data_IF_046405551371
#
_entry.id   IF_046405551371
#
_cell.length_a   1.000
_cell.length_b   1.000
_cell.length_c   1.000
_cell.angle_alpha   90.00
_cell.angle_beta   90.00
_cell.angle_gamma   90.00
#
_symmetry.space_group_name_H-M   'P 1'
#
loop_
_entity.id
_entity.type
_entity.pdbx_description
1 polymer ?
#
# COMPACT_ATOMS: atom_id res chain seq x y z
N UNK A 1 15.24 70.41 -2.31
CA UNK A 1 15.10 70.19 -3.54
C UNK A 1 13.96 69.76 -3.82
N UNK A 2 12.84 70.78 -4.49
CA UNK A 2 12.73 71.41 -5.22
C UNK A 2 12.68 71.04 -6.96
N UNK A 3 11.43 70.74 -7.37
CA UNK A 3 11.30 70.89 -8.61
C UNK A 3 9.77 70.59 -8.63
N UNK A 4 8.65 71.55 -8.51
CA UNK A 4 7.92 72.06 -9.53
C UNK A 4 7.71 70.97 -10.70
N UNK A 5 6.19 71.03 -11.24
CA UNK A 5 5.81 71.87 -12.59
C UNK A 5 4.28 71.50 -11.89
N UNK A 6 4.01 73.48 -12.57
CA UNK A 6 2.36 73.33 -12.64
C UNK A 6 1.84 73.17 -13.88
N UNK A 7 0.62 72.47 -13.90
CA UNK A 7 -0.09 72.78 -15.06
C UNK A 7 -1.50 73.05 -14.39
N UNK A 8 -2.16 74.29 -15.30
CA UNK A 8 -2.85 75.26 -14.97
C UNK A 8 -4.42 74.61 -15.81
N UNK A 9 -5.46 74.31 -15.36
CA UNK A 9 -6.89 74.38 -16.67
C UNK A 9 -7.96 74.95 -15.35
N UNK A 10 -8.27 75.70 -16.54
CA UNK A 10 -9.66 77.02 -16.54
C UNK A 10 -10.56 76.40 -16.06
N UNK A 11 -11.39 76.99 -14.82
CA UNK A 11 -12.78 76.42 -14.98
C UNK A 11 -13.91 77.07 -15.87
N UNK A 12 -14.87 76.01 -16.04
CA UNK A 12 -15.89 76.59 -16.68
C UNK A 12 -17.34 75.48 -15.82
N UNK A 13 -17.81 76.93 -15.44
CA UNK A 13 -19.02 76.12 -15.07
C UNK A 13 -20.13 76.53 -15.73
N UNK A 14 -20.90 74.91 -15.92
CA UNK A 14 -21.86 74.85 -16.46
C UNK A 14 -22.95 74.06 -15.84
N UNK A 15 -23.57 75.24 -15.62
CA UNK A 15 -25.45 74.52 -14.79
C UNK A 15 -25.68 73.61 -15.52
N UNK A 16 -25.98 72.03 -15.34
CA UNK A 16 -27.07 71.05 -16.16
C UNK A 16 -28.05 71.11 -15.63
N UNK A 17 -29.08 71.54 -16.81
CA UNK A 17 -30.36 71.25 -16.65
C UNK A 17 -31.21 69.61 -16.02
N UNK A 18 -32.04 69.93 -15.38
CA UNK A 18 -33.00 68.82 -14.71
C UNK A 18 -32.80 67.52 -14.77
N UNK A 19 -31.89 66.81 -14.82
CA UNK A 19 -32.35 65.45 -15.27
C UNK A 19 -33.44 64.68 -14.93
N UNK A 20 -34.50 64.35 -15.49
CA UNK A 20 -35.20 63.46 -15.02
C UNK A 20 -35.17 62.41 -14.21
N UNK A 21 -35.94 62.10 -12.84
CA UNK A 21 -35.72 60.74 -12.10
C UNK A 21 -36.00 59.90 -13.16
N UNK A 22 -35.32 59.09 -13.66
CA UNK A 22 -35.15 57.71 -14.26
C UNK A 22 -35.26 56.84 -13.07
N UNK A 23 -36.19 56.21 -12.76
CA UNK A 23 -36.07 55.47 -11.13
C UNK A 23 -35.56 54.49 -12.24
N UNK A 24 -34.76 53.90 -12.28
CA UNK A 24 -34.00 52.66 -12.33
C UNK A 24 -34.73 51.50 -11.70
N UNK A 25 -35.76 51.26 -12.17
CA UNK A 25 -36.00 49.78 -11.06
C UNK A 25 -35.17 48.49 -11.24
N UNK A 26 -34.13 48.40 -10.23
CA UNK A 26 -33.28 47.47 -9.90
C UNK A 26 -33.86 46.17 -9.78
N UNK A 27 -34.64 45.95 -10.55
CA UNK A 27 -34.98 44.31 -10.40
C UNK A 27 -34.36 43.55 -10.24
N UNK A 28 -33.90 42.95 -8.59
CA UNK A 28 -32.92 42.23 -8.06
C UNK A 28 -33.32 41.01 -8.34
N UNK A 29 -32.81 40.07 -9.42
CA UNK A 29 -32.62 38.99 -9.62
C UNK A 29 -33.09 38.06 -9.24
N UNK A 30 -34.47 37.56 -9.27
CA UNK A 30 -35.27 36.67 -8.68
C UNK A 30 -33.98 35.30 -8.67
N UNK A 31 -34.20 34.97 -7.00
CA UNK A 31 -33.34 34.04 -6.25
C UNK A 31 -33.99 32.83 -6.97
N UNK A 32 -35.18 32.16 -7.43
CA UNK A 32 -35.81 30.94 -7.97
C UNK A 32 -35.07 30.05 -8.77
N UNK A 33 -34.80 31.16 -9.89
CA UNK A 33 -33.97 30.42 -10.87
C UNK A 33 -32.31 29.63 -10.45
N UNK A 34 -31.66 30.83 -9.55
CA UNK A 34 -30.35 30.06 -9.01
C UNK A 34 -30.22 28.68 -8.39
N UNK A 35 -31.60 28.62 -7.21
CA UNK A 35 -31.94 27.06 -6.85
C UNK A 35 -32.07 26.18 -7.57
N UNK A 36 -32.67 26.50 -8.51
CA UNK A 36 -33.17 25.51 -9.68
C UNK A 36 -31.84 24.78 -10.51
N UNK A 37 -31.13 26.28 -11.07
CA UNK A 37 -29.52 25.15 -11.70
C UNK A 37 -28.70 24.99 -10.33
N UNK A 38 -28.75 25.20 -9.40
CA UNK A 38 -28.11 24.65 -8.41
C UNK A 38 -28.23 23.10 -8.01
N UNK A 39 -29.28 22.93 -8.07
CA UNK A 39 -30.15 21.62 -7.69
C UNK A 39 -29.71 20.53 -8.70
N UNK A 40 -29.70 20.83 -10.34
CA UNK A 40 -29.53 20.34 -11.42
C UNK A 40 -27.50 20.48 -10.84
N UNK A 41 -27.02 21.36 -10.84
CA UNK A 41 -25.81 20.98 -10.94
C UNK A 41 -25.02 20.06 -9.98
N UNK A 42 -26.17 19.89 -8.67
CA UNK A 42 -25.71 19.02 -7.60
C UNK A 42 -26.46 17.72 -7.79
N UNK A 43 -27.23 17.63 -8.38
CA UNK A 43 -27.75 16.21 -8.78
C UNK A 43 -26.77 15.72 -10.17
N UNK A 44 -26.78 16.24 -10.92
CA UNK A 44 -25.16 15.82 -11.82
C UNK A 44 -23.81 15.51 -11.89
N UNK A 45 -23.55 15.87 -10.74
CA UNK A 45 -22.42 15.69 -9.76
C UNK A 45 -22.74 14.42 -9.21
N UNK A 46 -23.62 14.34 -8.06
CA UNK A 46 -23.86 13.19 -7.87
C UNK A 46 -24.07 11.72 -8.54
N UNK A 47 -24.89 12.13 -9.81
CA UNK A 47 -24.90 11.25 -10.71
C UNK A 47 -23.75 10.83 -11.36
N UNK A 48 -22.54 11.96 -11.70
CA UNK A 48 -21.09 11.43 -11.79
C UNK A 48 -20.38 10.73 -11.06
N UNK A 49 -20.52 10.88 -9.71
CA UNK A 49 -20.25 10.44 -8.00
C UNK A 49 -20.35 8.98 -8.14
N UNK A 50 -21.75 8.58 -8.32
CA UNK A 50 -22.70 7.34 -8.36
C UNK A 50 -21.95 6.29 -9.44
N UNK A 51 -21.83 7.26 -10.97
CA UNK A 51 -21.21 6.19 -11.64
C UNK A 51 -19.28 5.98 -11.27
N UNK A 52 -18.89 7.10 -11.39
CA UNK A 52 -17.22 6.68 -10.75
C UNK A 52 -17.43 5.49 -10.31
N UNK A 53 -18.16 5.63 -8.76
CA UNK A 53 -18.27 4.61 -7.59
C UNK A 53 -18.52 3.30 -8.22
N UNK A 54 -19.68 2.73 -9.05
CA UNK A 54 -19.54 1.88 -9.87
C UNK A 54 -18.79 1.20 -10.28
N UNK A 55 -17.88 2.15 -11.23
CA UNK A 55 -16.77 1.73 -11.73
C UNK A 55 -15.45 1.51 -11.32
N UNK A 56 -15.22 2.13 -9.95
CA UNK A 56 -14.01 1.70 -8.97
C UNK A 56 -14.90 0.14 -8.33
N UNK A 57 -16.18 -0.04 -8.09
CA UNK A 57 -16.42 -1.69 -7.20
C UNK A 57 -16.24 -2.61 -8.67
N UNK A 58 -16.56 -1.85 -9.85
CA UNK A 58 -16.51 -3.36 -11.06
C UNK A 58 -15.14 -3.25 -11.35
N UNK A 59 -14.23 -2.24 -11.16
CA UNK A 59 -12.22 -2.57 -11.60
C UNK A 59 -11.80 -3.31 -10.66
N UNK A 60 -12.38 -3.54 -9.24
CA UNK A 60 -11.71 -3.84 -8.23
C UNK A 60 -11.10 -5.64 -8.54
N UNK A 61 -12.15 -6.59 -8.65
CA UNK A 61 -11.65 -7.69 -9.29
C UNK A 61 -10.85 -7.95 -10.73
N UNK A 62 -10.56 -6.62 -11.37
CA UNK A 62 -10.17 -6.78 -12.58
C UNK A 62 -8.53 -7.18 -12.71
N UNK A 63 -8.43 -7.89 -13.52
CA UNK A 63 -6.68 -8.59 -13.78
C UNK A 63 -6.06 -8.14 -14.80
N UNK A 64 -4.41 -8.33 -14.65
CA UNK A 64 -3.62 -7.52 -15.81
C UNK A 64 -4.30 -8.13 -17.40
N UNK A 65 -4.58 -6.95 -18.22
CA UNK A 65 -4.89 -7.69 -19.80
C UNK A 65 -6.37 -7.33 -19.90
N UNK A 66 -7.62 -7.34 -19.05
CA UNK A 66 -8.81 -6.81 -18.86
C UNK A 66 -8.75 -5.27 -18.81
N UNK A 67 -9.79 -4.95 -19.28
CA UNK A 67 -9.99 -3.42 -19.66
C UNK A 67 -10.53 -2.49 -18.59
N UNK A 68 -10.52 -2.63 -17.31
CA UNK A 68 -10.90 -1.94 -16.13
C UNK A 68 -9.67 -1.66 -15.88
N UNK A 69 -8.81 -2.79 -15.54
CA UNK A 69 -7.54 -2.70 -14.91
C UNK A 69 -6.40 -1.66 -14.88
N UNK A 70 -6.61 -1.05 -15.80
CA UNK A 70 -5.62 0.65 -15.92
C UNK A 70 -6.56 1.85 -14.78
N UNK A 71 -8.03 1.24 -14.97
CA UNK A 71 -8.66 2.23 -14.08
C UNK A 71 -8.41 2.13 -12.76
N UNK A 72 -8.60 0.70 -12.36
CA UNK A 72 -8.29 -0.02 -11.10
C UNK A 72 -6.73 0.75 -10.63
N UNK A 73 -5.84 0.48 -11.43
CA UNK A 73 -4.29 0.62 -10.78
C UNK A 73 -4.49 2.28 -10.81
N UNK A 74 -4.51 3.14 -11.39
CA UNK A 74 -4.27 4.42 -12.07
C UNK A 74 -5.19 5.66 -11.04
N UNK A 75 -6.75 4.93 -10.63
CA UNK A 75 -7.76 5.89 -10.34
C UNK A 75 -8.03 5.42 -9.27
N UNK A 76 -9.02 4.27 -8.97
CA UNK A 76 -9.21 3.55 -7.87
C UNK A 76 -8.49 3.51 -7.01
N UNK A 77 -7.32 3.17 -6.91
CA UNK A 77 -6.00 2.82 -5.90
C UNK A 77 -5.71 4.31 -5.71
N UNK A 78 -5.74 4.67 -6.52
CA UNK A 78 -4.84 6.28 -5.99
C UNK A 78 -6.04 7.11 -5.24
N UNK A 79 -7.63 7.07 -5.96
CA UNK A 79 -8.46 7.78 -4.82
C UNK A 79 -8.38 7.31 -3.51
N UNK A 80 -8.13 5.74 -3.79
CA UNK A 80 -8.56 5.16 -2.27
C UNK A 80 -7.28 5.54 -1.57
N UNK A 81 -5.65 5.53 -2.11
CA UNK A 81 -4.42 6.02 -1.01
C UNK A 81 -5.40 7.22 -0.75
N UNK A 82 -5.64 8.46 -1.14
CA UNK A 82 -5.76 9.81 -1.24
C UNK A 82 -6.49 9.50 -0.05
N UNK A 83 -7.11 9.06 0.69
CA UNK A 83 -8.28 8.82 1.93
C UNK A 83 -7.75 8.36 2.90
N UNK A 84 -6.01 7.78 2.77
CA UNK A 84 -6.27 7.09 4.19
C UNK A 84 -5.14 8.25 4.46
N UNK A 85 -5.55 8.67 6.11
CA UNK A 85 -4.95 9.38 6.91
C UNK A 85 -3.65 9.06 7.59
N UNK A 86 -3.05 9.34 7.48
CA UNK A 86 -1.86 9.13 8.88
C UNK A 86 -1.11 8.27 8.02
N UNK A 87 0.26 7.99 8.33
CA UNK A 87 1.67 6.87 8.25
C UNK A 87 1.04 5.49 8.54
N UNK A 88 0.32 5.39 9.50
CA UNK A 88 0.08 4.26 9.86
C UNK A 88 -0.86 3.49 8.20
N UNK A 89 -1.94 4.01 8.27
CA UNK A 89 -3.13 3.61 7.08
C UNK A 89 -2.41 3.95 5.65
N UNK A 90 -1.45 4.64 5.82
CA UNK A 90 -0.93 5.18 4.08
C UNK A 90 0.11 3.63 4.01
N UNK A 91 0.86 3.50 5.09
CA UNK A 91 1.62 2.21 4.80
C UNK A 91 0.51 0.47 4.64
N UNK A 92 -0.25 0.83 5.84
CA UNK A 92 -1.30 -0.65 5.44
C UNK A 92 -2.07 -0.40 4.11
N UNK A 93 -1.87 0.77 3.47
CA UNK A 93 -2.96 0.61 2.27
C UNK A 93 -1.89 -0.07 1.16
N UNK A 94 -0.63 0.50 1.74
CA UNK A 94 0.59 0.10 0.39
C UNK A 94 0.77 -1.53 0.61
N UNK A 95 1.12 -1.91 1.66
CA UNK A 95 1.11 -3.26 1.91
C UNK A 95 0.00 -3.78 1.51
N UNK A 96 -1.39 -3.66 1.58
CA UNK A 96 -2.54 -4.17 0.98
C UNK A 96 -2.69 -3.88 -0.84
N UNK A 97 -1.88 -3.03 -1.38
CA UNK A 97 -1.82 -3.00 -2.90
C UNK A 97 -0.76 -4.32 -3.23
N UNK A 98 0.12 -4.31 -2.84
CA UNK A 98 1.59 -5.42 -2.78
C UNK A 98 0.95 -6.48 -2.81
N UNK A 99 0.00 -7.02 -1.21
CA UNK A 99 -0.78 -8.35 -1.31
C UNK A 99 -1.65 -8.91 -2.25
N UNK A 100 -2.54 -7.57 -2.70
CA UNK A 100 -3.22 -7.52 -4.30
C UNK A 100 -2.31 -8.19 -5.83
N UNK A 101 -1.06 -7.16 -5.90
CA UNK A 101 -0.39 -7.97 -6.77
C UNK A 101 0.22 -9.03 -6.58
N UNK A 102 0.31 -9.48 -5.86
CA UNK A 102 0.67 -10.95 -5.19
C UNK A 102 -0.60 -11.99 -5.37
N UNK A 103 -1.56 -11.30 -5.10
CA UNK A 103 -2.63 -12.26 -5.11
C UNK A 103 -2.98 -12.27 -7.01
N UNK A 104 -2.81 -11.35 -7.50
CA UNK A 104 -3.30 -11.18 -9.52
C UNK A 104 -2.42 -11.94 -9.57
N UNK A 105 -0.61 -12.09 -9.20
CA UNK A 105 0.34 -13.32 -9.91
C UNK A 105 -0.62 -14.42 -9.43
N UNK A 106 -1.27 -15.08 -8.34
CA UNK A 106 -1.78 -16.11 -8.42
C UNK A 106 -2.85 -16.67 -9.39
N UNK A 107 -3.50 -15.67 -9.68
CA UNK A 107 -4.17 -15.65 -10.07
C UNK A 107 -4.33 -16.41 -11.79
N UNK A 108 -3.11 -15.29 -11.93
CA UNK A 108 -2.46 -15.03 -13.51
C UNK A 108 -1.94 -17.04 -13.36
N UNK A 109 -1.17 -17.27 -12.73
CA UNK A 109 -0.85 -18.57 -12.30
C UNK A 109 -1.83 -19.50 -13.20
N UNK A 110 -2.99 -19.76 -12.33
CA UNK A 110 -4.37 -20.38 -12.60
C UNK A 110 -4.53 -20.06 -14.25
N UNK A 111 -4.70 -19.10 -14.49
CA UNK A 111 -5.01 -18.62 -16.03
C UNK A 111 -4.00 -18.73 -16.84
N UNK A 112 -4.02 -19.38 -17.74
CA UNK A 112 -2.99 -19.72 -18.81
C UNK A 112 -3.61 -18.44 -20.55
N UNK A 113 -4.83 -18.04 -20.02
CA UNK A 113 -5.51 -17.23 -21.12
C UNK A 113 -4.97 -16.23 -21.04
N UNK A 114 -4.64 -15.45 -20.06
CA UNK A 114 -4.26 -13.51 -19.74
C UNK A 114 -2.93 -13.86 -19.81
N UNK A 115 -2.05 -15.11 -18.94
CA UNK A 115 -0.84 -15.15 -18.52
C UNK A 115 0.29 -15.01 -19.53
N UNK A 116 0.49 -13.45 -19.93
CA UNK A 116 1.32 -13.07 -20.81
C UNK A 116 3.18 -12.38 -20.50
N UNK A 117 3.86 -12.14 -20.71
CA UNK A 117 5.22 -11.85 -20.65
C UNK A 117 4.18 -10.04 -19.64
N UNK A 118 3.88 -9.56 -20.67
CA UNK A 118 3.70 -8.19 -20.22
C UNK A 118 2.61 -7.78 -19.30
N UNK A 119 1.66 -9.40 -19.32
CA UNK A 119 0.72 -8.59 -17.67
C UNK A 119 1.26 -9.01 -17.01
N UNK A 120 2.28 -10.00 -16.75
CA UNK A 120 3.59 -10.13 -15.41
C UNK A 120 4.22 -9.30 -15.20
N UNK A 121 4.89 -8.42 -16.32
CA UNK A 121 5.89 -7.69 -15.99
C UNK A 121 4.98 -6.28 -15.29
N UNK A 122 3.55 -6.16 -15.97
CA UNK A 122 3.03 -4.92 -15.12
C UNK A 122 2.70 -5.21 -13.76
N UNK A 123 2.17 -6.40 -13.37
CA UNK A 123 2.08 -7.05 -11.80
C UNK A 123 3.21 -6.62 -10.90
N UNK A 124 4.60 -6.96 -11.48
CA UNK A 124 5.52 -7.12 -10.90
C UNK A 124 6.18 -5.62 -10.18
N UNK A 125 5.94 -4.96 -11.39
CA UNK A 125 6.38 -3.10 -12.02
C UNK A 125 5.31 -2.84 -10.83
N UNK A 126 4.61 -2.68 -10.32
CA UNK A 126 3.89 -2.05 -9.34
C UNK A 126 3.94 -2.94 -8.19
N UNK A 127 4.22 -4.15 -8.03
CA UNK A 127 4.18 -4.88 -7.07
C UNK A 127 5.76 -3.86 -6.08
N UNK A 128 6.72 -3.68 -7.10
CA UNK A 128 8.00 -3.00 -6.51
C UNK A 128 7.70 -1.45 -6.42
N UNK A 129 7.02 -0.86 -6.89
CA UNK A 129 7.22 0.50 -7.10
C UNK A 129 6.37 0.94 -5.70
N UNK A 130 5.33 -0.22 -5.32
CA UNK A 130 4.81 0.23 -4.15
C UNK A 130 5.65 -0.54 -2.60
N UNK A 131 6.18 -1.47 -2.87
CA UNK A 131 7.58 -2.06 -2.31
C UNK A 131 8.23 -0.73 -1.81
N UNK A 132 9.14 0.04 -2.86
CA UNK A 132 9.59 1.03 -2.82
C UNK A 132 9.21 2.29 -1.86
N UNK A 133 7.76 2.28 -2.35
CA UNK A 133 6.95 3.21 -1.31
C UNK A 133 7.04 3.38 0.09
N UNK A 134 6.68 1.59 0.39
CA UNK A 134 6.51 1.34 1.86
C UNK A 134 7.79 1.81 2.58
N UNK A 135 8.34 1.53 1.94
CA UNK A 135 10.12 1.21 2.29
C UNK A 135 10.75 3.30 2.67
N UNK A 136 10.42 3.85 2.05
CA UNK A 136 10.41 4.95 1.86
C UNK A 136 9.71 5.97 2.27
N UNK A 137 8.25 5.46 2.99
CA UNK A 137 7.82 5.94 3.88
C UNK A 137 7.88 5.87 5.16
N UNK A 138 7.88 4.27 5.68
CA UNK A 138 8.90 4.21 6.94
C UNK A 138 10.17 4.61 7.32
N UNK A 139 10.72 4.59 6.42
CA UNK A 139 12.48 5.22 6.57
C UNK A 139 12.35 6.67 7.00
N UNK A 140 11.50 7.34 6.30
CA UNK A 140 11.76 9.24 6.31
C UNK A 140 10.18 9.40 7.47
N UNK A 141 9.50 8.65 7.49
CA UNK A 141 8.27 9.09 8.74
C UNK A 141 8.65 8.44 10.43
N UNK A 142 9.36 10.18 10.77
CA UNK A 142 9.58 9.60 12.24
C UNK A 142 8.63 9.64 13.04
N UNK A 143 6.72 9.69 12.79
CA UNK A 143 5.89 9.68 13.47
C UNK A 143 5.37 8.30 13.67
N UNK A 144 5.66 6.86 13.25
CA UNK A 144 5.56 5.61 13.60
C UNK A 144 6.59 5.23 14.82
N UNK A 145 6.54 4.39 15.50
CA UNK A 145 7.10 3.38 16.37
C UNK A 145 7.88 2.33 15.28
N UNK A 146 9.13 2.61 15.96
CA UNK A 146 10.03 1.37 15.38
C UNK A 146 9.29 -0.02 15.21
N UNK A 147 8.83 -0.08 16.60
CA UNK A 147 7.40 -1.26 16.23
C UNK A 147 6.76 -1.74 15.52
N UNK A 148 6.26 -0.59 15.05
CA UNK A 148 5.20 -0.45 13.50
C UNK A 148 6.17 -0.55 12.17
N UNK A 149 7.13 -0.03 12.23
CA UNK A 149 8.18 -0.09 11.22
C UNK A 149 8.51 -1.47 11.11
N UNK A 150 8.60 -2.45 12.22
CA UNK A 150 9.93 -3.31 12.15
C UNK A 150 8.25 -4.23 11.65
N UNK A 151 7.13 -4.52 11.45
CA UNK A 151 5.59 -5.14 11.77
C UNK A 151 5.39 -4.95 10.46
N UNK A 152 5.52 -3.60 9.57
CA UNK A 152 5.44 -3.40 8.10
C UNK A 152 6.23 -4.39 7.21
N UNK A 153 7.61 -4.03 7.37
CA UNK A 153 8.64 -4.23 7.00
C UNK A 153 8.58 -5.85 6.48
N UNK A 154 8.18 -6.88 7.83
CA UNK A 154 8.22 -7.90 8.07
C UNK A 154 6.99 -8.50 7.25
N UNK A 155 5.80 -7.22 7.54
CA UNK A 155 4.83 -8.10 6.45
C UNK A 155 5.75 -8.02 4.67
N UNK A 156 6.21 -6.50 4.22
CA UNK A 156 6.78 -7.00 3.19
C UNK A 156 7.40 -7.93 2.63
N UNK A 157 8.41 -8.54 3.67
CA UNK A 157 9.35 -9.24 3.25
C UNK A 157 8.83 -10.60 2.94
N UNK A 158 7.67 -11.24 3.70
CA UNK A 158 7.09 -12.57 3.69
C UNK A 158 6.95 -12.56 2.38
N UNK A 159 5.76 -11.18 2.20
CA UNK A 159 4.76 -10.50 0.88
C UNK A 159 5.75 -11.24 -0.44
N UNK A 160 7.16 -10.08 -0.21
CA UNK A 160 8.00 -10.15 -1.63
C UNK A 160 8.58 -12.20 -1.47
N UNK A 161 8.72 -12.47 -0.40
CA UNK A 161 9.12 -13.89 -0.03
C UNK A 161 8.11 -14.54 -0.89
N UNK A 162 7.15 -15.17 -0.65
CA UNK A 162 6.00 -15.24 -1.17
C UNK A 162 5.58 -15.31 -2.81
N UNK A 163 6.24 -13.78 -3.64
CA UNK A 163 6.53 -13.49 -4.89
C UNK A 163 7.45 -14.42 -5.60
N UNK A 164 8.59 -14.22 -4.82
CA UNK A 164 9.46 -15.00 -4.96
C UNK A 164 9.66 -16.45 -5.34
N UNK A 165 8.99 -17.05 -4.23
CA UNK A 165 8.24 -18.59 -4.27
C UNK A 165 7.65 -18.54 -5.51
N UNK A 166 6.65 -18.04 -6.03
CA UNK A 166 5.43 -18.19 -6.79
C UNK A 166 6.55 -18.27 -8.30
N UNK A 167 7.46 -17.02 -8.25
CA UNK A 167 8.67 -16.57 -9.69
C UNK A 167 9.35 -17.91 -9.61
N UNK A 168 9.64 -19.19 -8.53
CA UNK A 168 10.62 -20.35 -8.81
C UNK A 168 10.04 -21.37 -9.20
N UNK A 169 8.40 -21.33 -8.91
CA UNK A 169 7.57 -22.39 -9.05
C UNK A 169 6.92 -22.40 -10.38
N UNK A 170 6.38 -20.83 -10.71
CA UNK A 170 5.91 -21.08 -12.01
C UNK A 170 7.23 -20.51 -13.24
N UNK A 171 7.05 -21.40 -14.20
CA UNK A 171 8.63 -21.34 -14.91
C UNK A 171 8.02 -19.41 -15.88
N UNK A 172 6.69 -19.46 -16.09
CA UNK A 172 5.98 -18.19 -17.06
C UNK A 172 6.62 -16.96 -16.02
N UNK A 173 7.12 -16.89 -15.08
CA UNK A 173 7.36 -16.07 -13.59
C UNK A 173 8.86 -15.71 -13.56
N UNK A 174 9.83 -16.66 -14.45
CA UNK A 174 11.17 -16.28 -13.75
C UNK A 174 11.52 -14.83 -14.34
N UNK A 175 11.12 -14.56 -15.18
CA UNK A 175 11.34 -13.31 -15.90
C UNK A 175 11.14 -11.91 -14.77
N UNK A 176 10.12 -12.12 -13.55
CA UNK A 176 10.12 -11.19 -13.03
C UNK A 176 10.48 -11.49 -11.38
N UNK A 177 11.44 -12.43 -11.22
CA UNK A 177 11.63 -12.98 -10.15
C UNK A 177 12.88 -11.86 -9.40
N UNK A 178 13.70 -11.33 -10.61
CA UNK A 178 14.91 -10.45 -10.05
C UNK A 178 13.98 -9.30 -9.84
N UNK A 179 12.89 -8.88 -10.05
CA UNK A 179 12.49 -7.51 -9.57
C UNK A 179 11.58 -7.81 -8.55
N UNK A 180 11.45 -8.78 -8.19
CA UNK A 180 10.38 -8.82 -6.33
C UNK A 180 11.70 -8.99 -5.72
N UNK A 181 12.56 -9.63 -6.09
CA UNK A 181 14.01 -9.81 -5.17
C UNK A 181 14.74 -8.69 -4.44
N UNK A 182 14.68 -7.49 -5.41
CA UNK A 182 14.48 -6.43 -5.47
C UNK A 182 14.08 -5.65 -4.48
N UNK A 183 12.89 -6.02 -4.46
CA UNK A 183 12.01 -5.65 -3.68
C UNK A 183 12.03 -6.04 -2.01
N UNK A 184 12.55 -7.27 -1.86
CA UNK A 184 12.61 -8.19 -0.62
C UNK A 184 13.99 -8.01 0.09
N UNK A 185 15.15 -7.40 -0.92
CA UNK A 185 16.53 -6.98 -0.19
C UNK A 185 16.30 -5.71 -0.10
N UNK A 186 15.67 -4.66 -0.81
CA UNK A 186 15.23 -3.61 0.31
C UNK A 186 14.42 -3.48 1.32
N UNK A 187 13.26 -4.04 1.76
CA UNK A 187 13.05 -4.46 2.94
C UNK A 187 13.52 -4.77 3.99
N UNK A 188 14.54 -6.07 3.86
CA UNK A 188 15.11 -6.77 4.49
C UNK A 188 16.43 -5.71 5.17
N UNK A 189 16.85 -4.80 4.20
CA UNK A 189 18.23 -3.99 4.55
C UNK A 189 17.08 -2.79 5.64
N UNK A 190 16.44 -2.29 4.94
CA UNK A 190 15.20 -1.34 5.61
C UNK A 190 14.68 -1.87 6.97
N UNK A 191 14.71 -3.41 6.94
CA UNK A 191 14.53 -4.21 8.35
C UNK A 191 15.58 -3.70 9.38
N UNK A 192 16.51 -4.31 8.72
CA UNK A 192 17.70 -4.20 9.78
C UNK A 192 18.29 -3.37 10.29
N UNK A 193 17.78 -2.39 9.38
CA UNK A 193 18.42 -0.79 9.68
C UNK A 193 17.63 -0.53 11.03
N UNK A 194 16.28 -0.53 11.40
CA UNK A 194 15.12 -0.56 12.13
C UNK A 194 15.38 -1.11 13.21
N UNK A 195 15.86 -2.20 13.18
CA UNK A 195 16.46 -3.30 14.31
C UNK A 195 17.32 -2.76 15.08
N UNK A 196 18.58 -2.32 14.13
CA UNK A 196 19.75 -2.00 14.83
C UNK A 196 19.62 -0.58 15.57
N UNK A 197 19.15 0.31 15.13
CA UNK A 197 18.58 1.61 15.57
C UNK A 197 17.65 1.69 16.94
N UNK A 198 16.41 0.29 16.40
CA UNK A 198 16.00 0.34 17.87
C UNK A 198 16.56 -0.48 19.19
N UNK A 199 17.04 -1.17 18.85
CA UNK A 199 18.29 -2.07 19.89
C UNK A 199 19.59 -0.56 20.29
N UNK A 200 19.93 0.23 19.94
CA UNK A 200 20.79 0.87 20.16
C UNK A 200 20.38 2.06 20.95
N UNK A 201 18.95 2.07 20.56
CA UNK A 201 18.19 4.21 20.59
C UNK A 201 17.63 3.82 22.35
N UNK A 202 16.75 2.18 22.48
CA UNK A 202 15.62 2.32 23.22
C UNK A 202 16.32 1.48 24.59
N UNK A 203 15.79 1.64 25.87
CA UNK A 203 16.08 0.84 26.96
C UNK A 203 15.89 -0.89 26.65
N UNK A 204 17.01 -1.26 27.11
CA UNK A 204 17.26 -2.70 27.64
C UNK A 204 15.65 -3.73 27.80
N UNK A 205 14.63 -2.94 28.67
CA UNK A 205 13.81 -3.69 29.12
C UNK A 205 12.44 -3.26 28.18
N UNK A 206 12.54 -2.34 27.37
CA UNK A 206 11.48 -2.20 26.21
C UNK A 206 11.86 -3.20 25.04
N UNK A 207 13.06 -2.80 24.44
CA UNK A 207 13.84 -4.40 23.63
C UNK A 207 13.28 -5.96 24.32
N UNK A 208 13.53 -5.91 25.48
CA UNK A 208 13.45 -7.17 26.25
C UNK A 208 11.54 -7.89 25.94
N UNK A 209 11.12 -6.38 26.06
CA UNK A 209 9.65 -6.24 25.99
C UNK A 209 8.95 -6.87 24.55
N UNK A 210 9.91 -6.30 24.43
CA UNK A 210 9.46 -6.41 22.01
C UNK A 210 9.19 -7.96 22.30
N UNK A 211 10.55 -8.47 22.53
CA UNK A 211 11.25 -9.98 22.19
C UNK A 211 10.04 -10.39 22.96
N UNK A 212 9.99 -10.51 24.11
CA UNK A 212 8.76 -11.54 24.63
C UNK A 212 7.49 -11.55 23.94
N UNK A 213 6.80 -10.03 23.56
CA UNK A 213 5.61 -9.80 22.69
C UNK A 213 6.11 -10.86 21.68
N UNK A 214 6.54 -10.78 20.74
CA UNK A 214 6.89 -11.12 19.47
C UNK A 214 7.04 -12.78 19.62
N UNK A 215 7.52 -13.47 20.88
CA UNK A 215 7.96 -14.72 21.06
C UNK A 215 6.32 -15.15 21.40
N UNK A 216 5.11 -14.70 22.12
CA UNK A 216 3.99 -14.71 21.98
C UNK A 216 3.10 -15.16 21.30
N UNK A 217 3.25 -14.12 20.10
CA UNK A 217 2.63 -14.21 18.76
C UNK A 217 3.18 -15.40 17.84
N UNK A 218 5.03 -15.38 17.95
CA UNK A 218 5.50 -17.03 16.91
C UNK A 218 4.16 -18.28 18.05
N UNK A 219 4.06 -18.14 19.03
CA UNK A 219 4.22 -19.38 19.86
C UNK A 219 2.49 -19.04 19.80
N UNK A 220 1.94 -18.80 19.57
CA UNK A 220 0.24 -18.47 19.04
C UNK A 220 -0.56 -18.82 17.91
N UNK A 221 0.64 -18.42 16.78
CA UNK A 221 0.85 -18.84 15.33
C UNK A 221 0.96 -20.01 14.84
N UNK A 222 2.37 -20.50 15.53
CA UNK A 222 3.12 -21.71 15.37
C UNK A 222 2.07 -22.88 15.17
N UNK A 223 1.22 -23.11 16.13
CA UNK A 223 0.43 -24.27 16.02
C UNK A 223 -0.52 -24.69 14.91
N UNK A 224 -0.72 -23.48 14.19
CA UNK A 224 -1.80 -23.54 12.78
C UNK A 224 -1.12 -23.77 11.89
N UNK A 225 0.64 -24.03 11.50
CA UNK A 225 1.00 -24.07 10.34
C UNK A 225 1.26 -25.73 10.59
N UNK A 226 1.17 -26.62 9.22
CA UNK A 226 1.23 -27.80 8.88
C UNK A 226 2.31 -28.11 10.02
N UNK A 227 1.80 -29.78 10.74
CA UNK A 227 3.28 -30.03 11.07
C UNK A 227 4.10 -31.03 10.64
N UNK A 228 5.21 -31.12 10.93
CA UNK A 228 6.05 -31.59 9.88
C UNK A 228 6.10 -30.58 8.51
N UNK A 229 5.63 -29.36 8.34
CA UNK A 229 5.68 -28.43 6.94
C UNK A 229 7.53 -27.70 6.92
N UNK A 230 7.95 -26.98 5.77
CA UNK A 230 9.48 -26.69 5.65
C UNK A 230 9.06 -25.45 6.47
N UNK A 231 8.06 -24.41 6.87
CA UNK A 231 7.66 -23.19 7.49
C UNK A 231 7.51 -23.68 8.81
N UNK A 232 7.30 -24.47 9.30
CA UNK A 232 7.26 -25.07 10.71
C UNK A 232 8.99 -25.74 11.46
N UNK A 233 9.41 -26.47 10.73
CA UNK A 233 10.67 -26.56 10.64
C UNK A 233 11.54 -25.28 11.04
N UNK A 234 11.34 -24.36 9.73
CA UNK A 234 12.14 -22.90 9.99
C UNK A 234 11.76 -21.96 11.15
N UNK A 235 10.56 -21.76 11.06
CA UNK A 235 10.40 -21.07 12.08
C UNK A 235 10.72 -21.82 13.93
N UNK A 236 10.73 -23.09 14.02
CA UNK A 236 11.49 -23.59 15.04
C UNK A 236 12.35 -23.39 15.39
N UNK A 237 13.24 -23.49 14.61
CA UNK A 237 15.33 -23.19 14.29
C UNK A 237 15.20 -21.32 14.34
N UNK A 238 14.36 -21.04 13.74
CA UNK A 238 14.62 -19.46 14.10
C UNK A 238 14.28 -19.45 15.44
N UNK A 239 13.21 -19.74 16.46
CA UNK A 239 13.28 -19.67 17.57
C UNK A 239 14.00 -20.18 18.53
N UNK A 240 14.86 -21.03 18.17
CA UNK A 240 16.37 -21.28 18.91
C UNK A 240 17.54 -20.16 18.71
N UNK A 241 17.30 -20.63 16.93
CA UNK A 241 18.57 -19.40 16.88
C UNK A 241 18.34 -18.31 17.84
N UNK A 242 16.92 -17.68 18.07
CA UNK A 242 16.82 -16.48 18.82
C UNK A 242 16.96 -16.55 20.63
N UNK A 243 16.76 -18.10 21.12
CA UNK A 243 17.17 -18.29 22.72
C UNK A 243 18.84 -17.91 22.77
N UNK A 244 19.65 -18.69 21.71
CA UNK A 244 21.11 -18.90 21.43
C UNK A 244 21.64 -17.25 21.64
N UNK A 245 20.91 -16.02 20.54
CA UNK A 245 21.40 -14.79 20.43
C UNK A 245 20.92 -14.01 21.76
N UNK A 246 20.16 -14.31 22.45
CA UNK A 246 19.34 -13.93 23.86
C UNK A 246 20.83 -14.50 24.61
N UNK A 247 21.40 -15.91 25.37
CA UNK A 247 22.31 -16.31 26.05
C UNK A 247 23.22 -15.25 25.54
N UNK A 248 23.79 -15.22 24.18
CA UNK A 248 24.98 -14.58 23.87
C UNK A 248 24.75 -12.61 23.90
N UNK A 249 23.71 -12.17 24.54
CA UNK A 249 23.48 -10.89 25.02
C UNK A 249 23.00 -10.17 23.22
N UNK A 250 23.26 -10.86 22.32
CA UNK A 250 23.01 -10.24 20.72
C UNK A 250 21.54 -9.67 20.76
N UNK A 251 20.94 -8.92 21.54
CA UNK A 251 19.56 -8.61 21.18
C UNK A 251 19.14 -8.53 19.91
N UNK A 252 19.95 -7.06 18.92
CA UNK A 252 19.73 -7.35 17.85
C UNK A 252 18.94 -8.45 16.76
N UNK A 253 20.41 -9.48 16.68
CA UNK A 253 20.24 -10.85 15.93
C UNK A 253 19.10 -11.73 16.57
N UNK A 254 18.80 -11.57 18.09
CA UNK A 254 17.10 -12.29 18.24
C UNK A 254 16.05 -11.60 17.68
N UNK A 255 16.19 -10.43 17.87
CA UNK A 255 14.85 -9.58 17.32
C UNK A 255 14.83 -10.24 15.80
N UNK A 256 15.59 -10.08 15.17
CA UNK A 256 15.87 -10.65 13.39
C UNK A 256 15.68 -11.98 13.43
N UNK A 257 15.67 -13.02 14.22
CA UNK A 257 16.06 -14.22 14.29
C UNK A 257 14.00 -14.43 14.37
N UNK A 258 13.53 -14.10 15.84
CA UNK A 258 11.56 -14.14 15.65
C UNK A 258 11.00 -13.49 14.87
N UNK A 259 11.63 -12.37 13.98
CA UNK A 259 10.64 -11.73 13.18
C UNK A 259 11.05 -12.57 12.15
N UNK A 260 11.81 -13.34 11.48
CA UNK A 260 12.24 -14.34 10.45
C UNK A 260 11.25 -15.62 10.98
N UNK A 261 11.26 -15.93 12.01
CA UNK A 261 9.94 -17.05 12.12
C UNK A 261 8.59 -16.73 12.17
N UNK A 262 8.33 -15.56 12.82
CA UNK A 262 6.89 -14.82 11.85
C UNK A 262 6.63 -14.95 10.25
N UNK A 263 7.87 -14.58 9.45
CA UNK A 263 7.77 -14.34 8.26
C UNK A 263 7.67 -15.94 7.75
N UNK A 264 8.62 -16.72 8.26
CA UNK A 264 8.54 -18.28 7.83
C UNK A 264 7.01 -18.78 8.07
N UNK A 265 6.21 -18.44 8.92
CA UNK A 265 4.47 -18.77 9.21
C UNK A 265 3.62 -18.23 8.15
N UNK A 266 4.13 -16.77 8.37
CA UNK A 266 3.17 -16.39 7.23
C UNK A 266 3.38 -16.59 5.88
N UNK A 267 4.76 -16.58 5.57
CA UNK A 267 4.75 -17.13 3.73
C UNK A 267 3.96 -18.44 4.03
N UNK A 268 3.89 -19.57 4.99
CA UNK A 268 3.07 -21.05 4.90
C UNK A 268 1.76 -20.27 4.79
N UNK A 269 1.07 -19.37 5.61
CA UNK A 269 0.07 -18.86 5.63
C UNK A 269 -0.34 -18.45 3.97
N UNK A 270 0.29 -17.64 3.68
CA UNK A 270 0.04 -16.85 2.40
C UNK A 270 -0.12 -18.06 1.50
N UNK A 271 0.55 -19.21 0.97
CA UNK A 271 0.98 -19.61 0.09
C UNK A 271 0.10 -21.32 0.17
N UNK A 272 -0.67 -21.41 1.34
CA UNK A 272 -1.53 -22.42 1.59
C UNK A 272 -3.12 -22.58 2.31
N UNK A 273 -2.76 -21.59 2.76
CA UNK A 273 -4.47 -20.91 2.76
C UNK A 273 -4.66 -20.38 1.41
N UNK A 274 -4.44 -19.98 0.52
CA UNK A 274 -5.44 -19.77 -0.93
C UNK A 274 -5.40 -20.96 -1.54
N UNK A 275 -4.68 -22.55 -0.86
CA UNK A 275 -5.66 -24.11 -0.84
C UNK A 275 -6.16 -24.50 -0.20
N UNK A 276 -6.50 -23.80 0.73
CA UNK A 276 -7.67 -24.28 1.94
C UNK A 276 -9.22 -23.51 1.56
N UNK A 277 -9.16 -22.85 0.89
CA UNK A 277 -10.24 -22.24 0.69
C UNK A 277 -10.64 -21.20 -0.35
N UNK A 278 -10.77 -20.96 -1.68
CA UNK A 278 -11.34 -19.95 -2.78
C UNK A 278 -11.45 -20.95 -4.14
N UNK A 279 -12.52 -21.80 -4.02
CA UNK A 279 -13.58 -22.02 -4.86
C UNK A 279 -14.45 -23.29 -4.70
N UNK A 280 -15.24 -23.19 -4.75
CA UNK A 280 -16.02 -24.47 -4.81
C UNK A 280 -15.55 -25.08 -5.99
N UNK A 281 -15.37 -25.94 -6.05
CA UNK A 281 -14.98 -27.11 -7.81
C UNK A 281 -13.78 -27.18 -8.06
N UNK A 282 -12.37 -26.63 -7.86
CA UNK A 282 -11.20 -26.89 -8.59
C UNK A 282 -10.56 -26.90 -7.26
N UNK A 283 -10.15 -28.16 -7.29
CA UNK A 283 -9.31 -28.71 -6.02
C UNK A 283 -7.53 -28.60 -7.40
N UNK A 284 -6.91 -27.48 -6.66
CA UNK A 284 -5.80 -26.88 -7.18
C UNK A 284 -4.54 -28.57 -7.10
N UNK A 285 -4.22 -29.22 -8.11
CA UNK A 285 -3.57 -30.00 -8.15
C UNK A 285 -2.45 -29.63 -7.85
N UNK A 286 -2.04 -30.25 -6.63
CA UNK A 286 -0.46 -29.56 -5.51
C UNK A 286 0.20 -30.11 -6.25
N UNK A 287 0.71 -29.01 -6.50
CA UNK A 287 1.95 -28.48 -7.07
C UNK A 287 3.03 -29.15 -6.54
N UNK A 288 3.86 -29.97 -6.96
CA UNK A 288 4.95 -30.70 -6.48
C UNK A 288 6.03 -29.51 -5.72
N UNK A 289 6.37 -29.13 -4.74
CA UNK A 289 7.35 -28.34 -4.32
C UNK A 289 8.28 -28.28 -4.94
N UNK A 290 9.55 -27.42 -5.83
CA UNK A 290 10.96 -27.33 -6.03
C UNK A 290 11.57 -27.99 -5.29
N UNK A 291 12.25 -29.39 -5.53
CA UNK A 291 13.56 -29.35 -4.58
C UNK A 291 14.49 -28.84 -4.88
N UNK A 292 15.19 -27.72 -3.64
CA UNK A 292 16.42 -27.00 -3.56
C UNK A 292 16.67 -25.75 -3.53
N UNK A 293 15.95 -25.27 -2.19
CA UNK A 293 16.16 -23.80 -1.93
C UNK A 293 16.12 -23.82 -0.27
#
# INVERSE_FOLDING_TARGET
MQTSLENTTTSRTTKPDSIPETTIAITSPTHSNLKIYLGFAVAILLAMFLMSYALVYASRDSLPGEPLYTFKTNIAEELSARTKLGATAQTEFALQRIETRFTELQMLAADEATTTPDTLQVVASLANEHAKTVVETLDTDNSLSPETKMEALVKLTYLTRAGETLSDTVNEFKPIREQISVSEELANNSLKNTINTFVSTSDPEVVSAFLVTQMADVSTTLPNVANGSRAQRLAVARVNDMNEAIEDNQMAEAIKYILKAKEAIAIDAYLYDSERGFVDGITPEILPMPEGS
#
